data_IF_396814178615
#
_entry.id   IF_396814178615
#
_cell.length_a   1.000
_cell.length_b   1.000
_cell.length_c   1.000
_cell.angle_alpha   90.00
_cell.angle_beta   90.00
_cell.angle_gamma   90.00
#
_symmetry.space_group_name_H-M   'P 1'
#
loop_
_entity.id
_entity.type
_entity.pdbx_description
1 polymer ?
#
# COMPACT_ATOMS: atom_id res chain seq x y z
N UNK A 1 10.02 9.77 0.93
CA UNK A 1 10.54 9.52 -0.50
C UNK A 1 9.68 10.47 -1.36
N UNK A 2 10.61 10.23 -2.82
CA UNK A 2 10.10 10.66 -3.86
C UNK A 2 8.81 10.01 -4.80
N UNK A 3 7.60 10.96 -5.42
CA UNK A 3 6.66 10.31 -6.49
C UNK A 3 7.31 9.16 -6.98
N UNK A 4 8.30 9.25 -7.83
CA UNK A 4 8.86 8.52 -8.76
C UNK A 4 9.14 7.16 -8.45
N UNK A 5 9.94 7.27 -7.27
CA UNK A 5 10.52 6.35 -6.40
C UNK A 5 9.06 5.38 -5.88
N UNK A 6 8.68 6.00 -5.19
CA UNK A 6 7.00 5.29 -4.88
C UNK A 6 6.52 4.53 -6.20
N UNK A 7 6.43 5.41 -7.54
CA UNK A 7 6.16 4.35 -8.22
C UNK A 7 6.84 3.04 -8.88
N UNK A 8 7.83 3.21 -8.39
CA UNK A 8 8.75 1.61 -8.76
C UNK A 8 8.44 1.18 -7.65
N UNK A 9 8.36 1.38 -6.64
CA UNK A 9 7.58 0.36 -5.54
C UNK A 9 6.67 -0.14 -5.65
N UNK A 10 5.61 0.54 -6.22
CA UNK A 10 4.13 0.46 -6.21
C UNK A 10 3.55 -0.83 -6.76
N UNK A 11 3.95 -1.17 -7.47
CA UNK A 11 3.83 -2.43 -8.18
C UNK A 11 4.20 -3.71 -7.48
N UNK A 12 5.49 -3.62 -6.69
CA UNK A 12 5.64 -4.88 -5.72
C UNK A 12 5.06 -4.67 -4.35
N UNK A 13 4.48 -2.83 -3.49
CA UNK A 13 3.26 -3.48 -3.05
C UNK A 13 1.69 -4.11 -3.34
N UNK A 14 1.74 -3.71 -4.70
CA UNK A 14 0.27 -3.90 -4.96
C UNK A 14 0.20 -5.70 -4.98
N UNK A 15 1.13 -6.35 -5.72
CA UNK A 15 1.57 -7.72 -6.12
C UNK A 15 1.39 -8.58 -4.57
N UNK A 16 1.85 -7.61 -3.57
CA UNK A 16 1.99 -8.24 -1.99
C UNK A 16 0.74 -8.45 -0.94
N UNK A 17 0.27 -7.38 -1.40
CA UNK A 17 -1.33 -6.97 -1.17
C UNK A 17 -2.43 -8.35 -1.37
N UNK A 18 -2.32 -8.43 -2.69
CA UNK A 18 -3.17 -9.01 -3.66
C UNK A 18 -2.71 -10.92 -3.65
N UNK A 19 -1.58 -11.18 -3.21
CA UNK A 19 -1.11 -12.35 -2.33
C UNK A 19 -1.90 -12.94 -1.21
N UNK A 20 -2.27 -11.92 -0.35
CA UNK A 20 -3.06 -12.06 1.32
C UNK A 20 -4.00 -12.19 0.97
N UNK A 21 -4.83 -10.90 0.11
CA UNK A 21 -6.08 -10.91 0.42
C UNK A 21 -6.93 -10.58 -1.24
N UNK A 22 -8.26 -11.11 -1.31
CA UNK A 22 -8.41 -11.59 -2.53
C UNK A 22 -10.05 -10.14 -2.15
N UNK A 23 -10.46 -9.26 -1.19
CA UNK A 23 -10.84 -8.34 -0.78
C UNK A 23 -10.98 -7.01 -1.58
N UNK A 24 -12.79 -7.10 -2.27
CA UNK A 24 -12.99 -6.31 -3.64
C UNK A 24 -12.53 -5.10 -3.40
N UNK A 25 -13.02 -4.52 -2.29
CA UNK A 25 -12.22 -2.89 -1.89
C UNK A 25 -10.94 -3.01 -2.11
N UNK A 26 -10.36 -3.81 -1.38
CA UNK A 26 -8.68 -3.53 -1.71
C UNK A 26 -8.04 -3.99 -2.55
N UNK A 27 -8.62 -3.95 -3.65
CA UNK A 27 -8.33 -4.15 -5.37
C UNK A 27 -8.80 -2.93 -6.03
N UNK A 28 -9.91 -2.71 -5.49
CA UNK A 28 -9.90 -1.55 -6.19
C UNK A 28 -9.13 0.02 -5.31
N UNK A 29 -9.10 -0.14 -4.23
CA UNK A 29 -8.29 0.87 -3.79
C UNK A 29 -6.99 0.65 -4.36
N UNK A 30 -6.23 -0.33 -4.44
CA UNK A 30 -5.01 -0.74 -5.12
C UNK A 30 -4.97 -0.44 -6.48
N UNK A 31 -5.86 -0.51 -7.23
CA UNK A 31 -6.00 0.34 -8.58
C UNK A 31 -6.33 1.70 -9.00
N UNK A 32 -6.95 2.11 -7.79
CA UNK A 32 -7.30 3.63 -7.83
C UNK A 32 -5.74 4.40 -7.54
N UNK A 33 -5.26 3.91 -6.15
CA UNK A 33 -3.87 4.46 -5.96
C UNK A 33 -3.01 4.43 -6.90
N UNK A 34 -2.85 3.69 -7.78
CA UNK A 34 -1.78 3.26 -9.04
C UNK A 34 -2.52 4.61 -10.21
N UNK A 35 -3.85 4.62 -10.46
CA UNK A 35 -3.94 5.56 -11.07
C UNK A 35 -3.97 6.81 -10.68
N UNK A 36 -4.22 7.30 -9.81
CA UNK A 36 -4.13 8.83 -9.49
C UNK A 36 -2.97 9.16 -8.90
N UNK A 37 -1.89 8.04 -8.70
CA UNK A 37 -0.14 8.56 -8.52
C UNK A 37 -0.26 8.90 -9.94
N UNK A 38 -0.37 7.98 -11.11
CA UNK A 38 0.30 8.53 -12.39
C UNK A 38 -0.47 9.44 -13.40
N UNK A 39 -1.71 10.09 -12.82
CA UNK A 39 -2.45 11.45 -12.90
C UNK A 39 -1.78 12.33 -12.51
N UNK A 40 -0.91 11.99 -11.20
CA UNK A 40 -0.56 13.30 -10.58
C UNK A 40 -1.90 14.10 -9.54
N UNK A 41 -2.73 13.32 -9.54
CA UNK A 41 -3.87 13.69 -8.87
C UNK A 41 -3.49 13.62 -7.16
N UNK A 42 -3.30 14.78 -6.29
CA UNK A 42 -2.91 14.40 -5.21
C UNK A 42 -3.95 14.18 -3.92
N UNK A 43 -5.03 14.44 -4.40
CA UNK A 43 -5.94 14.35 -3.38
C UNK A 43 -6.24 13.21 -3.09
N UNK A 44 -6.53 12.79 -4.82
CA UNK A 44 -7.35 11.35 -4.93
C UNK A 44 -6.22 10.31 -4.20
N UNK A 45 -4.50 10.49 -4.31
CA UNK A 45 -3.67 9.97 -3.81
C UNK A 45 -3.73 9.57 -2.49
N UNK A 46 -3.57 11.05 -1.70
CA UNK A 46 -3.67 10.97 -0.31
C UNK A 46 -4.77 10.03 0.31
N UNK A 47 -6.22 10.40 -0.29
CA UNK A 47 -7.55 9.54 0.17
C UNK A 47 -6.93 8.05 0.24
N UNK A 48 -6.56 7.30 -0.96
CA UNK A 48 -6.88 6.10 -1.18
C UNK A 48 -5.52 5.34 -0.44
N UNK A 49 -4.32 6.11 -0.56
CA UNK A 49 -2.92 6.12 0.41
C UNK A 49 -3.50 5.69 1.81
N UNK A 50 -4.17 6.58 2.34
CA UNK A 50 -5.09 6.66 3.66
C UNK A 50 -5.70 4.99 4.11
N UNK A 51 -6.48 4.74 2.99
CA UNK A 51 -7.73 3.72 2.98
C UNK A 51 -6.84 2.37 2.82
N UNK A 52 -5.00 2.04 2.33
CA UNK A 52 -4.08 0.97 2.15
C UNK A 52 -3.73 1.42 3.54
N UNK A 53 -3.24 2.25 4.13
CA UNK A 53 -2.79 2.55 5.30
C UNK A 53 -3.51 1.64 6.89
N UNK A 54 -4.96 2.05 6.59
CA UNK A 54 -5.80 1.94 7.36
C UNK A 54 -5.67 0.08 7.38
N UNK A 55 -6.25 0.09 6.60
CA UNK A 55 -6.14 -1.54 6.40
C UNK A 55 -4.95 -2.59 6.94
N UNK A 56 -3.90 -1.93 6.41
CA UNK A 56 -2.35 -2.78 7.30
C UNK A 56 -2.42 -1.96 8.43
N UNK A 57 -3.00 -1.37 9.12
CA UNK A 57 -2.95 -1.16 10.70
C UNK A 57 -3.95 -2.19 11.05
N UNK A 58 -5.14 -2.97 10.64
CA UNK A 58 -5.71 -3.28 10.81
C UNK A 58 -5.43 -5.33 11.00
N UNK A 59 -4.32 -5.20 9.53
CA UNK A 59 -4.04 -6.96 9.39
C UNK A 59 -2.90 -6.79 9.65
N UNK A 60 -1.81 -5.98 9.68
CA UNK A 60 -0.32 -6.22 10.36
C UNK A 60 -0.21 -7.09 11.33
N UNK A 61 -0.35 -6.95 12.17
CA UNK A 61 -0.53 -7.90 13.27
C UNK A 61 -0.75 -9.63 12.99
N UNK A 62 -1.91 -9.53 12.42
CA UNK A 62 -2.44 -10.27 11.84
C UNK A 62 -1.13 -11.65 11.26
N UNK A 63 -1.02 -10.95 9.96
CA UNK A 63 0.15 -11.15 8.67
C UNK A 63 0.91 -11.58 9.87
N UNK A 64 1.69 -10.85 10.55
CA UNK A 64 3.26 -11.20 11.37
C UNK A 64 2.91 -12.21 12.19
N UNK A 65 2.04 -12.52 12.69
CA UNK A 65 1.82 -14.10 13.80
C UNK A 65 0.72 -15.09 12.49
N UNK A 66 0.68 -14.67 11.60
CA UNK A 66 -0.07 -16.28 10.91
C UNK A 66 1.28 -16.89 10.67
N UNK A 67 1.16 -18.21 10.68
CA UNK A 67 1.80 -19.34 10.00
C UNK A 67 2.21 -20.07 8.78
N UNK A 68 0.96 -19.46 8.30
CA UNK A 68 0.56 -19.70 6.53
C UNK A 68 0.89 -18.41 5.50
N UNK A 69 1.21 -17.55 6.20
CA UNK A 69 1.75 -16.39 4.92
C UNK A 69 3.34 -16.19 5.50
N UNK A 70 4.00 -16.53 4.44
CA UNK A 70 5.49 -16.69 3.97
C UNK A 70 6.31 -15.41 3.59
N UNK A 71 5.47 -14.60 3.20
CA UNK A 71 5.80 -12.95 2.88
C UNK A 71 6.04 -12.12 3.63
N UNK A 72 6.02 -12.61 5.16
CA UNK A 72 5.40 -11.21 6.08
C UNK A 72 6.49 -9.98 5.96
N UNK A 73 7.71 -10.37 5.61
CA UNK A 73 8.51 -9.09 5.29
C UNK A 73 8.28 -8.46 4.53
N UNK A 74 7.51 -8.97 3.21
CA UNK A 74 7.15 -8.11 2.15
C UNK A 74 6.24 -6.97 2.72
N UNK A 75 5.60 -7.84 3.07
CA UNK A 75 4.30 -7.44 3.63
C UNK A 75 4.50 -6.06 4.50
N UNK A 76 5.75 -6.05 5.43
CA UNK A 76 6.36 -4.97 6.39
C UNK A 76 6.82 -4.31 5.72
N UNK A 77 7.89 -4.12 4.80
CA UNK A 77 8.31 -3.26 4.02
C UNK A 77 7.50 -2.56 2.75
N UNK A 78 6.25 -3.31 2.31
CA UNK A 78 5.39 -2.60 1.43
C UNK A 78 4.22 -1.75 2.55
N UNK A 79 4.40 -1.99 3.97
CA UNK A 79 3.39 -0.98 4.95
C UNK A 79 4.69 0.19 5.06
N UNK A 80 5.74 -0.10 5.12
CA UNK A 80 6.24 1.07 5.64
C UNK A 80 6.58 1.67 4.13
N UNK A 81 6.86 1.89 3.30
CA UNK A 81 6.99 2.44 2.02
C UNK A 81 5.71 3.14 1.98
N UNK A 82 4.35 2.49 2.25
CA UNK A 82 3.09 3.46 2.39
C UNK A 82 3.51 4.44 3.42
N UNK A 83 3.69 4.48 4.71
CA UNK A 83 3.83 5.68 5.36
C UNK A 83 4.77 5.91 5.06
N UNK A 84 5.95 5.95 4.82
CA UNK A 84 6.69 7.16 3.95
C UNK A 84 6.33 7.81 2.61
N UNK A 85 5.98 7.39 2.11
CA UNK A 85 5.64 8.08 1.25
C UNK A 85 4.01 9.33 1.49
N UNK A 86 3.49 8.73 2.35
CA UNK A 86 2.16 9.50 3.03
C UNK A 86 2.83 10.18 3.91
N UNK A 87 4.08 10.25 4.66
CA UNK A 87 4.43 11.63 5.48
C UNK A 87 5.56 12.49 4.23
N UNK A 88 5.91 12.24 3.22
CA UNK A 88 6.36 12.68 2.25
C UNK A 88 5.12 14.14 1.50
N UNK A 89 3.90 12.97 1.82
CA UNK A 89 2.83 14.20 0.53
C UNK A 89 2.39 15.35 1.37
N UNK A 90 2.82 15.54 3.02
CA UNK A 90 2.64 16.47 4.09
C UNK A 90 3.95 17.41 4.10
N UNK A 91 4.77 17.43 3.65
CA UNK A 91 6.22 17.87 3.42
C UNK A 91 6.28 19.14 2.52
#
# INVERSE_FOLDING_TARGET
MQRQEFIIELGGIIGTIHTYTRNPFMIGYTKELKKAIRQNDPETTKLVLDKVIDWYNEEIDKIANDDYVFNKNMHKKAYDILLEYRESLDS
#
